data_IF_190242310728
#
_entry.id   IF_190242310728
#
_cell.length_a   1.000
_cell.length_b   1.000
_cell.length_c   1.000
_cell.angle_alpha   90.00
_cell.angle_beta   90.00
_cell.angle_gamma   90.00
#
_symmetry.space_group_name_H-M   'P 1'
#
loop_
_entity.id
_entity.type
_entity.pdbx_description
1 polymer ?
#
# COMPACT_ATOMS: atom_id res chain seq x y z
N UNK A 1 42.19 -58.08 -23.49
CA UNK A 1 41.46 -58.10 -24.87
C UNK A 1 40.57 -56.73 -24.96
N UNK A 2 40.05 -55.43 -25.41
CA UNK A 2 41.04 -54.65 -26.37
C UNK A 2 40.12 -53.36 -26.50
N UNK A 3 40.45 -52.40 -26.82
CA UNK A 3 41.76 -51.28 -28.02
C UNK A 3 41.27 -50.10 -27.96
N UNK A 4 42.00 -49.56 -27.66
CA UNK A 4 42.47 -47.90 -27.74
C UNK A 4 42.06 -47.06 -29.64
N UNK A 5 41.25 -46.01 -29.23
CA UNK A 5 41.37 -45.07 -30.10
C UNK A 5 40.37 -43.44 -29.77
N UNK A 6 41.21 -42.68 -29.55
CA UNK A 6 40.99 -41.48 -30.25
C UNK A 6 40.28 -41.21 -31.54
N UNK A 7 40.15 -39.76 -31.14
CA UNK A 7 40.48 -38.50 -31.18
C UNK A 7 39.38 -37.62 -31.54
N UNK A 8 39.23 -36.42 -30.61
CA UNK A 8 38.31 -35.34 -31.40
C UNK A 8 38.35 -33.64 -31.16
N UNK A 9 39.30 -33.22 -30.80
CA UNK A 9 39.64 -31.58 -30.42
C UNK A 9 38.81 -30.83 -31.87
N UNK A 10 38.35 -29.80 -30.96
CA UNK A 10 37.14 -29.01 -31.81
C UNK A 10 37.02 -27.73 -30.58
N UNK A 11 38.52 -27.26 -30.20
CA UNK A 11 38.59 -25.58 -29.96
C UNK A 11 37.90 -24.58 -30.84
N UNK A 12 36.78 -24.10 -30.83
CA UNK A 12 36.51 -22.60 -31.13
C UNK A 12 37.04 -21.70 -30.46
N UNK A 13 38.22 -21.16 -31.13
CA UNK A 13 39.09 -20.30 -30.87
C UNK A 13 38.53 -18.68 -31.90
N UNK A 14 38.10 -18.01 -31.97
CA UNK A 14 38.31 -16.62 -33.26
C UNK A 14 37.52 -16.81 -33.83
N UNK A 15 36.47 -15.44 -33.67
CA UNK A 15 36.71 -14.38 -34.97
C UNK A 15 36.09 -13.01 -34.34
N UNK A 16 36.53 -12.01 -34.24
CA UNK A 16 36.28 -10.41 -35.03
C UNK A 16 35.22 -10.11 -36.24
N UNK A 17 34.07 -9.13 -35.58
CA UNK A 17 33.28 -8.57 -36.79
C UNK A 17 32.22 -7.08 -35.87
N UNK A 18 33.00 -6.53 -35.51
CA UNK A 18 32.08 -4.53 -35.47
C UNK A 18 31.38 -4.54 -36.93
N UNK A 19 30.18 -4.17 -36.72
CA UNK A 19 30.02 -2.92 -38.04
C UNK A 19 28.70 -2.50 -37.80
N UNK A 20 28.38 -1.35 -36.70
CA UNK A 20 27.34 -0.17 -37.21
C UNK A 20 25.94 -0.29 -37.33
N UNK A 21 24.86 0.17 -36.60
CA UNK A 21 24.22 0.37 -36.95
C UNK A 21 23.50 1.67 -36.07
N UNK A 22 24.05 2.64 -36.88
CA UNK A 22 23.61 4.34 -36.25
C UNK A 22 21.53 4.84 -36.30
N UNK A 23 20.95 4.57 -35.87
CA UNK A 23 19.99 5.46 -35.88
C UNK A 23 19.87 6.76 -35.32
N UNK A 24 19.77 8.09 -36.47
CA UNK A 24 19.28 9.43 -35.76
C UNK A 24 18.41 9.38 -35.27
N UNK A 25 18.16 10.64 -34.09
CA UNK A 25 17.35 10.70 -33.38
C UNK A 25 16.41 11.74 -34.04
N UNK A 26 15.27 11.44 -34.32
CA UNK A 26 13.91 12.00 -34.75
C UNK A 26 13.57 12.99 -33.96
N UNK A 27 14.11 14.60 -34.38
CA UNK A 27 12.93 15.62 -33.96
C UNK A 27 11.84 16.30 -34.87
N UNK A 28 10.80 15.69 -33.76
CA UNK A 28 9.34 15.95 -33.87
C UNK A 28 9.37 17.54 -33.90
N UNK A 29 8.92 19.07 -34.64
CA UNK A 29 8.58 20.08 -34.54
C UNK A 29 6.98 19.97 -33.73
N UNK A 30 6.95 20.11 -33.05
CA UNK A 30 5.66 20.42 -32.31
C UNK A 30 5.56 21.76 -32.75
N UNK A 31 3.90 21.86 -33.62
CA UNK A 31 3.42 23.24 -33.55
C UNK A 31 2.92 24.35 -32.11
N UNK A 32 3.24 24.74 -31.95
CA UNK A 32 2.66 25.89 -31.06
C UNK A 32 2.16 26.60 -31.57
N UNK A 33 0.52 26.21 -31.50
CA UNK A 33 -0.85 27.00 -31.72
C UNK A 33 -0.82 28.36 -30.96
N UNK A 34 -0.91 29.81 -31.74
CA UNK A 34 -0.75 31.10 -31.13
C UNK A 34 -2.30 31.41 -30.46
N UNK A 35 -1.94 32.00 -29.32
CA UNK A 35 -2.48 32.89 -28.29
C UNK A 35 -4.28 33.51 -28.69
N UNK A 36 -5.19 33.02 -27.91
CA UNK A 36 -6.54 33.44 -26.88
C UNK A 36 -6.16 34.48 -26.21
N UNK A 37 -7.13 35.78 -26.32
CA UNK A 37 -7.14 36.75 -25.21
C UNK A 37 -8.28 36.27 -24.45
N UNK A 38 -8.06 36.12 -22.85
CA UNK A 38 -8.75 35.67 -21.98
C UNK A 38 -9.35 37.59 -21.76
N UNK A 39 -10.88 38.09 -21.65
CA UNK A 39 -11.49 39.63 -21.30
C UNK A 39 -11.91 38.82 -19.84
N UNK A 40 -11.04 40.25 -19.23
CA UNK A 40 -11.04 40.23 -17.89
C UNK A 40 -12.29 41.08 -17.55
N UNK A 41 -14.01 40.69 -16.92
CA UNK A 41 -14.82 41.34 -16.58
C UNK A 41 -14.54 41.35 -14.80
N UNK A 42 -15.20 42.14 -14.23
CA UNK A 42 -15.01 42.85 -13.11
C UNK A 42 -16.17 42.87 -11.81
N UNK A 43 -15.77 42.44 -10.60
CA UNK A 43 -16.37 42.63 -8.97
C UNK A 43 -17.44 42.98 -8.89
N UNK A 44 -18.34 42.41 -8.15
CA UNK A 44 -18.34 42.54 -6.59
C UNK A 44 -18.43 41.50 -5.55
N UNK A 45 -18.47 41.41 -4.42
CA UNK A 45 -18.96 41.23 -2.88
C UNK A 45 -19.22 39.66 -2.37
N UNK A 46 -19.13 39.69 -1.30
CA UNK A 46 -18.95 38.78 -0.24
C UNK A 46 -19.98 38.07 0.18
N UNK A 47 -19.66 36.89 0.26
CA UNK A 47 -20.23 35.77 1.23
C UNK A 47 -19.12 35.72 2.62
N UNK A 48 -19.24 35.66 3.69
CA UNK A 48 -18.89 35.62 4.97
C UNK A 48 -19.09 34.67 5.03
N UNK A 49 -17.62 33.59 4.49
CA UNK A 49 -17.43 31.99 4.77
C UNK A 49 -17.73 31.65 5.76
N UNK A 50 -19.22 31.89 6.61
CA UNK A 50 -19.22 31.14 8.11
C UNK A 50 -18.23 30.05 7.61
N UNK A 51 -17.08 30.15 8.63
CA UNK A 51 -15.45 29.07 8.84
C UNK A 51 -16.65 28.51 9.59
N UNK A 52 -17.13 26.71 9.58
CA UNK A 52 -17.66 26.20 10.67
C UNK A 52 -16.83 26.13 11.79
N UNK A 53 -16.82 26.90 12.79
CA UNK A 53 -16.56 26.75 13.99
C UNK A 53 -16.09 25.35 14.21
N UNK A 54 -14.57 24.98 14.17
CA UNK A 54 -13.72 24.14 14.65
C UNK A 54 -14.69 23.16 15.36
N UNK A 55 -14.83 22.15 14.49
CA UNK A 55 -16.01 21.01 15.71
C UNK A 55 -14.54 20.45 16.21
N UNK A 56 -14.92 20.69 17.93
CA UNK A 56 -13.63 20.26 18.67
C UNK A 56 -14.15 18.55 18.67
N UNK A 57 -13.39 18.02 17.22
CA UNK A 57 -13.47 16.74 17.44
C UNK A 57 -12.96 16.52 18.64
N UNK A 58 -13.87 15.69 19.45
CA UNK A 58 -13.66 15.08 20.54
C UNK A 58 -12.75 13.95 20.49
N UNK A 59 -11.26 14.40 20.66
CA UNK A 59 -10.09 13.32 20.69
C UNK A 59 -10.93 11.90 20.50
N UNK A 60 -10.90 11.20 19.58
CA UNK A 60 -11.83 10.03 20.03
C UNK A 60 -10.95 9.11 20.77
N UNK A 61 -11.01 8.57 21.67
CA UNK A 61 -10.67 7.82 22.56
C UNK A 61 -10.57 6.55 22.00
N UNK A 62 -8.79 5.91 22.09
CA UNK A 62 -8.64 4.43 21.41
C UNK A 62 -9.48 3.47 21.58
N UNK A 63 -10.22 3.18 20.93
CA UNK A 63 -10.62 1.82 21.02
C UNK A 63 -9.94 0.73 21.34
N UNK A 64 -10.19 -0.22 22.90
CA UNK A 64 -8.97 -1.06 22.79
C UNK A 64 -10.15 -2.27 22.70
N UNK A 65 -8.87 -3.34 22.89
CA UNK A 65 -9.16 -4.54 22.73
C UNK A 65 -8.25 -5.56 23.56
N UNK A 66 -8.30 -6.88 23.44
CA UNK A 66 -7.63 -7.83 23.88
C UNK A 66 -7.32 -9.13 22.54
N UNK A 67 -5.99 -9.72 22.63
CA UNK A 67 -6.40 -11.08 21.40
C UNK A 67 -6.69 -12.07 22.33
N UNK A 68 -7.54 -12.95 21.87
CA UNK A 68 -7.96 -13.90 22.61
C UNK A 68 -7.29 -15.07 22.42
N UNK A 69 -6.61 -15.76 21.22
CA UNK A 69 -5.60 -16.30 20.90
C UNK A 69 -4.96 -15.82 20.30
N UNK A 70 -3.49 -16.66 20.63
CA UNK A 70 -2.19 -16.21 19.69
C UNK A 70 -2.74 -16.32 18.35
N UNK A 71 -2.62 -15.20 17.07
CA UNK A 71 -2.90 -15.29 16.00
C UNK A 71 -1.90 -14.80 14.98
N UNK A 72 -2.30 -14.83 13.73
CA UNK A 72 -1.59 -13.77 12.98
C UNK A 72 -2.08 -12.45 12.41
N UNK A 73 -1.47 -11.52 12.55
CA UNK A 73 -1.54 -10.03 12.38
C UNK A 73 -0.85 -10.66 11.37
N UNK A 74 -2.22 -10.06 10.18
CA UNK A 74 -2.00 -9.62 8.63
C UNK A 74 -1.75 -8.86 7.94
N UNK A 75 -0.87 -8.20 6.68
CA UNK A 75 -1.21 -7.31 5.78
C UNK A 75 -2.18 -6.79 5.20
N UNK A 76 -3.50 -7.00 5.25
CA UNK A 76 -4.76 -6.44 5.06
C UNK A 76 -5.99 -7.78 5.47
N UNK A 77 -7.14 -7.41 5.15
CA UNK A 77 -8.11 -7.89 5.45
C UNK A 77 -8.61 -9.07 4.88
N UNK A 78 -8.02 -9.99 5.46
CA UNK A 78 -8.60 -11.56 4.47
C UNK A 78 -7.62 -12.37 4.78
N UNK A 79 -7.55 -13.95 4.71
CA UNK A 79 -6.68 -15.21 4.59
C UNK A 79 -5.95 -14.60 3.45
N UNK A 80 -5.74 -14.30 2.16
CA UNK A 80 -5.02 -13.95 1.31
C UNK A 80 -3.94 -13.39 1.75
N UNK A 81 -3.98 -12.08 2.75
CA UNK A 81 -2.95 -11.53 2.79
C UNK A 81 -1.48 -12.00 3.38
N UNK A 82 -0.60 -12.01 3.00
CA UNK A 82 0.48 -12.46 3.95
C UNK A 82 0.81 -11.96 5.27
N UNK A 83 0.72 -12.62 6.15
CA UNK A 83 1.46 -12.52 7.83
C UNK A 83 2.09 -11.56 8.00
N UNK A 84 2.42 -10.88 8.40
CA UNK A 84 3.73 -9.88 8.90
C UNK A 84 3.76 -9.60 10.43
N UNK A 85 3.32 -10.61 11.20
CA UNK A 85 3.57 -10.64 12.34
C UNK A 85 2.65 -11.93 13.39
N UNK A 86 2.40 -11.61 14.69
CA UNK A 86 2.28 -13.01 15.41
C UNK A 86 1.79 -12.52 16.64
N UNK A 87 0.26 -12.28 17.32
CA UNK A 87 0.16 -11.29 18.55
C UNK A 87 -0.12 -12.69 19.46
N UNK A 88 0.65 -12.81 20.38
CA UNK A 88 0.54 -13.89 21.77
C UNK A 88 -1.09 -13.73 22.26
N UNK A 89 -2.21 -14.85 23.05
CA UNK A 89 -2.76 -14.35 23.81
C UNK A 89 -3.01 -13.06 25.37
N UNK A 90 -4.15 -12.36 25.19
CA UNK A 90 -4.15 -11.54 26.28
C UNK A 90 -3.04 -10.08 25.84
N UNK A 91 -2.55 -10.01 24.74
CA UNK A 91 -1.93 -8.77 24.18
C UNK A 91 -3.03 -8.00 23.96
N UNK A 92 -2.53 -6.52 24.43
CA UNK A 92 -3.30 -5.54 24.72
C UNK A 92 -3.24 -5.00 23.00
N UNK A 93 -4.41 -4.58 22.33
CA UNK A 93 -4.32 -4.03 21.18
C UNK A 93 -5.15 -2.97 21.01
N UNK A 94 -5.04 -1.93 20.35
CA UNK A 94 -5.91 -0.24 19.77
C UNK A 94 -6.37 -0.96 18.41
N UNK A 95 -7.97 -0.53 18.50
CA UNK A 95 -8.58 -0.55 17.25
C UNK A 95 -8.57 0.92 15.81
N UNK A 96 -8.31 0.09 15.26
CA UNK A 96 -8.01 1.29 14.50
C UNK A 96 -9.31 1.86 13.08
N UNK A 97 -9.62 0.53 12.39
CA UNK A 97 -10.41 0.56 11.33
C UNK A 97 -10.86 -0.87 11.16
N UNK A 98 -12.07 -1.41 10.59
CA UNK A 98 -12.54 -2.33 10.42
C UNK A 98 -12.83 -2.54 9.35
N UNK A 99 -12.87 -3.88 8.45
CA UNK A 99 -13.31 -4.43 7.53
C UNK A 99 -14.45 -5.49 6.88
N UNK A 100 -15.75 -5.41 7.41
CA UNK A 100 -16.22 -6.75 7.77
C UNK A 100 -15.99 -7.23 8.56
N UNK A 101 -16.00 -8.57 8.96
CA UNK A 101 -15.01 -9.14 10.09
C UNK A 101 -13.43 -8.99 10.28
N UNK A 102 -12.88 -8.23 9.86
CA UNK A 102 -11.39 -7.98 9.85
C UNK A 102 -11.36 -6.41 10.51
N UNK A 103 -10.59 -6.50 11.94
CA UNK A 103 -10.08 -5.41 12.38
C UNK A 103 -8.37 -4.86 12.21
N UNK A 104 -8.51 -3.60 11.59
CA UNK A 104 -7.08 -3.12 11.87
C UNK A 104 -6.44 -3.01 13.61
N UNK A 105 -5.48 -2.79 13.78
CA UNK A 105 -5.00 -3.11 14.92
C UNK A 105 -3.57 -2.71 15.40
N UNK A 106 -3.50 -2.24 16.17
CA UNK A 106 -2.09 -1.35 16.42
C UNK A 106 -1.92 -2.20 17.83
N UNK A 107 -0.87 -3.06 18.06
CA UNK A 107 -0.14 -3.65 18.99
C UNK A 107 1.01 -3.46 19.34
N UNK A 108 1.83 -4.05 20.68
CA UNK A 108 3.18 -4.01 21.57
C UNK A 108 3.90 -3.64 19.60
N UNK A 109 5.37 -2.90 20.20
CA UNK A 109 6.27 -2.37 19.33
C UNK A 109 5.81 -1.68 18.00
N UNK A 110 4.60 -0.90 18.24
CA UNK A 110 3.72 -0.64 17.02
C UNK A 110 3.42 -0.95 15.75
N UNK A 111 3.33 -2.62 16.06
CA UNK A 111 2.73 -3.19 14.88
C UNK A 111 1.70 -3.24 14.54
N UNK A 112 1.37 -2.88 13.20
CA UNK A 112 0.19 -2.30 12.68
C UNK A 112 -0.54 -3.54 11.47
N UNK A 113 -1.50 -4.22 11.79
CA UNK A 113 -2.13 -4.73 10.60
C UNK A 113 -3.40 -5.31 10.92
N UNK A 114 -3.96 -6.22 10.54
CA UNK A 114 -5.28 -7.28 10.64
C UNK A 114 -5.66 -8.12 11.30
N UNK A 115 -6.51 -8.58 12.33
CA UNK A 115 -6.82 -9.77 12.80
C UNK A 115 -8.34 -9.76 12.42
N UNK A 116 -8.84 -10.92 12.64
CA UNK A 116 -10.15 -11.69 12.23
C UNK A 116 -10.55 -11.18 13.84
N UNK A 117 -12.01 -11.13 13.66
CA UNK A 117 -12.91 -11.17 15.01
C UNK A 117 -13.01 -11.82 16.18
N UNK A 118 -12.84 -13.26 15.41
CA UNK A 118 -13.00 -14.25 16.31
C UNK A 118 -11.87 -14.52 17.14
N UNK A 119 -10.73 -13.90 16.82
CA UNK A 119 -9.10 -13.96 17.44
C UNK A 119 -8.92 -12.55 18.41
N UNK A 120 -10.42 -11.88 18.73
CA UNK A 120 -10.03 -10.38 19.08
C UNK A 120 -11.16 -10.60 20.19
N UNK A 121 -10.87 -10.15 21.65
CA UNK A 121 -12.04 -9.83 23.01
C UNK A 121 -12.20 -8.21 22.63
N UNK A 122 -13.27 -8.24 22.44
CA UNK A 122 -13.75 -6.77 22.13
C UNK A 122 -15.10 -6.52 22.49
N UNK A 123 -15.20 -5.49 23.41
CA UNK A 123 -16.50 -5.29 23.66
C UNK A 123 -17.66 -5.09 22.79
N UNK A 124 -18.58 -5.18 22.22
CA UNK A 124 -19.70 -5.13 21.00
C UNK A 124 -20.13 -3.48 20.59
N UNK A 125 -20.28 -2.98 21.70
CA UNK A 125 -20.60 -1.39 22.09
C UNK A 125 -19.11 -0.23 21.09
N UNK A 126 -18.12 -1.24 21.89
CA UNK A 126 -16.60 -0.67 20.89
C UNK A 126 -16.24 -1.44 19.64
N UNK A 127 -16.89 -2.70 19.03
CA UNK A 127 -16.83 -3.10 17.90
C UNK A 127 -17.58 -2.46 17.11
N UNK A 128 -18.82 -1.92 17.74
CA UNK A 128 -19.62 -1.27 16.87
C UNK A 128 -18.98 -0.14 16.19
N UNK A 129 -17.94 0.63 17.00
CA UNK A 129 -18.08 2.44 17.28
C UNK A 129 -16.69 2.24 16.40
N UNK A 130 -15.60 1.18 15.88
CA UNK A 130 -14.64 1.26 14.85
C UNK A 130 -15.20 1.92 13.88
N UNK A 131 -14.53 2.47 13.12
CA UNK A 131 -14.60 2.88 11.87
C UNK A 131 -14.60 2.17 10.79
N UNK A 132 -15.51 1.72 9.50
CA UNK A 132 -14.73 1.46 8.48
C UNK A 132 -13.86 1.81 8.02
N UNK A 133 -13.08 1.28 7.74
CA UNK A 133 -12.25 1.35 6.13
C UNK A 133 -12.49 1.99 5.48
N UNK A 134 -12.13 3.50 4.61
CA UNK A 134 -12.06 3.92 3.41
C UNK A 134 -11.81 2.76 2.05
N UNK A 135 -12.72 2.33 0.77
CA UNK A 135 -12.13 1.76 -0.16
C UNK A 135 -10.87 1.99 -1.24
#
# INVERSE_FOLDING_TARGET
MGTFLLTGLLLFASSCGDLAAALPERPTPVPTLARLPSVTPVTPSPTPSVTPLPTLTPTPLPLRGTVAVTANVRSGPGTDFTPVGVFEAGAPVILVSRNGDWFEIIGPGELRGWMFLQVLEIDPTTAAAVPESDP
#
